data_IF_106906103351
#
_entry.id   IF_106906103351
#
_cell.length_a   1.000
_cell.length_b   1.000
_cell.length_c   1.000
_cell.angle_alpha   90.00
_cell.angle_beta   90.00
_cell.angle_gamma   90.00
#
_symmetry.space_group_name_H-M   'P 1'
#
loop_
_entity.id
_entity.type
_entity.pdbx_description
1 polymer ?
#
# COMPACT_ATOMS: atom_id res chain seq x y z
N UNK A 1 3.33 11.10 -3.35
CA UNK A 1 4.57 10.56 -2.82
C UNK A 1 4.43 9.98 -1.35
N UNK A 2 4.67 9.22 -0.85
CA UNK A 2 4.84 8.69 0.72
C UNK A 2 5.85 9.04 1.34
N UNK A 3 5.80 9.39 2.30
CA UNK A 3 7.29 9.26 3.25
C UNK A 3 7.48 8.32 3.95
N UNK A 4 9.15 8.00 4.06
CA UNK A 4 8.82 6.91 4.94
C UNK A 4 10.55 7.14 5.88
N UNK A 5 10.74 6.52 7.11
CA UNK A 5 12.01 6.33 7.49
C UNK A 5 12.52 5.46 7.46
N UNK A 6 12.27 4.37 6.81
CA UNK A 6 13.08 3.05 6.33
C UNK A 6 12.49 2.89 4.67
N UNK A 7 13.21 3.24 3.74
CA UNK A 7 13.58 3.36 1.90
C UNK A 7 13.44 2.26 1.79
N UNK A 8 14.64 1.08 2.49
CA UNK A 8 14.27 -0.41 2.31
C UNK A 8 13.87 -1.24 2.19
N UNK A 9 13.06 -0.71 3.77
CA UNK A 9 11.62 -1.23 4.07
C UNK A 9 10.73 -1.19 3.52
N UNK A 10 10.28 -0.51 2.83
CA UNK A 10 9.35 -0.13 2.25
C UNK A 10 9.23 -0.73 0.97
N UNK A 11 10.46 -0.43 0.13
CA UNK A 11 10.63 -0.86 -1.41
C UNK A 11 10.66 -3.15 -0.85
N UNK A 12 10.72 -3.46 0.05
CA UNK A 12 10.51 -4.25 0.19
C UNK A 12 9.48 -5.34 0.58
N UNK A 13 8.58 -4.62 1.33
CA UNK A 13 7.41 -4.72 1.91
C UNK A 13 6.02 -4.29 0.46
N UNK A 14 6.43 -3.43 -0.14
CA UNK A 14 5.65 -3.16 -1.53
C UNK A 14 6.06 -4.22 -2.59
N UNK A 15 7.40 -4.67 -2.81
CA UNK A 15 7.61 -5.60 -3.94
C UNK A 15 7.40 -7.38 -3.90
N UNK A 16 7.91 -7.07 -2.28
CA UNK A 16 8.09 -8.56 -1.78
C UNK A 16 6.08 -8.90 -0.92
N UNK A 17 6.06 -7.99 -0.69
CA UNK A 17 4.91 -8.37 0.19
C UNK A 17 3.41 -7.80 -0.61
N UNK A 18 3.91 -6.98 -1.31
CA UNK A 18 2.33 -6.52 -2.28
C UNK A 18 2.40 -6.66 -3.91
N UNK A 19 3.49 -7.25 -4.03
CA UNK A 19 3.93 -7.52 -5.58
C UNK A 19 4.12 -6.21 -6.37
N UNK A 20 4.41 -5.56 -6.04
CA UNK A 20 4.96 -3.94 -6.88
C UNK A 20 6.38 -4.60 -7.36
N UNK A 21 6.70 -4.00 -8.54
CA UNK A 21 7.76 -3.88 -8.89
C UNK A 21 8.52 -2.15 -8.68
N UNK A 22 9.95 -3.02 -8.49
CA UNK A 22 10.41 -1.38 -8.17
C UNK A 22 11.43 -0.99 -9.54
N UNK A 23 10.70 0.23 -10.22
CA UNK A 23 10.74 0.49 -11.39
C UNK A 23 12.31 1.61 -11.62
N UNK A 24 12.23 2.36 -10.27
CA UNK A 24 13.81 3.08 -10.10
C UNK A 24 13.86 3.36 -8.23
N UNK A 25 14.96 3.16 -8.18
CA UNK A 25 15.55 3.55 -6.76
C UNK A 25 16.60 4.58 -7.05
N UNK A 26 16.60 5.88 -5.68
CA UNK A 26 18.07 6.60 -6.27
C UNK A 26 18.68 6.46 -4.73
N UNK A 27 19.57 6.07 -3.92
CA UNK A 27 20.24 6.33 -2.85
C UNK A 27 20.67 7.61 -2.85
N UNK A 28 21.22 8.11 -3.67
CA UNK A 28 21.51 9.84 -3.59
C UNK A 28 20.52 10.65 -2.90
N UNK A 29 19.14 10.26 -3.86
CA UNK A 29 17.93 11.38 -3.41
C UNK A 29 17.33 10.32 -2.37
N UNK A 30 17.39 9.74 -1.78
CA UNK A 30 16.40 8.44 -0.90
C UNK A 30 14.94 8.53 -1.13
N UNK A 31 15.14 7.72 -2.47
CA UNK A 31 13.67 7.67 -3.08
C UNK A 31 13.44 6.40 -4.30
N UNK A 32 11.99 6.03 -4.36
CA UNK A 32 12.25 4.49 -5.24
C UNK A 32 10.40 5.13 -5.88
N UNK A 33 10.41 4.27 -6.86
CA UNK A 33 9.23 4.26 -7.78
C UNK A 33 8.56 3.11 -7.45
N UNK A 34 7.58 2.54 -7.35
CA UNK A 34 7.58 1.28 -7.47
C UNK A 34 5.88 1.40 -8.15
N UNK A 35 5.65 0.24 -9.37
CA UNK A 35 4.81 0.03 -9.76
C UNK A 35 4.18 -1.15 -9.72
N UNK A 36 2.29 -1.04 -9.97
CA UNK A 36 1.90 -2.03 -10.35
C UNK A 36 0.75 -2.13 -11.38
N UNK A 37 1.17 -2.97 -12.39
CA UNK A 37 -0.15 -2.57 -13.28
C UNK A 37 -0.09 -0.86 -14.21
N UNK A 38 -1.08 -0.25 -13.76
CA UNK A 38 -1.56 1.00 -14.06
C UNK A 38 -0.91 2.16 -13.06
N UNK A 39 -0.33 1.10 -11.89
CA UNK A 39 -0.32 2.10 -10.42
C UNK A 39 0.82 2.52 -10.66
N UNK A 40 1.40 3.48 -10.00
CA UNK A 40 2.66 3.85 -9.70
C UNK A 40 2.66 4.69 -8.25
N UNK A 41 3.31 4.19 -7.16
CA UNK A 41 3.90 4.73 -5.98
C UNK A 41 5.27 5.30 -5.82
N UNK A 42 5.24 6.50 -5.27
CA UNK A 42 6.78 7.04 -5.06
C UNK A 42 6.79 6.89 -3.65
N UNK A 43 7.79 6.31 -3.23
CA UNK A 43 8.39 6.23 -1.48
C UNK A 43 9.81 7.59 -1.40
N UNK A 44 9.85 8.21 -0.59
CA UNK A 44 10.85 8.87 0.18
C UNK A 44 11.26 9.04 1.34
N UNK A 45 12.83 9.21 1.55
CA UNK A 45 12.46 9.43 3.13
C UNK A 45 12.58 11.28 3.34
N UNK A 46 12.03 11.42 4.43
CA UNK A 46 11.64 13.08 4.61
C UNK A 46 13.27 13.64 4.20
N UNK A 47 12.40 15.43 4.30
CA UNK A 47 13.50 16.27 4.24
C UNK A 47 13.34 16.93 5.42
N UNK A 48 14.03 18.11 5.08
CA UNK A 48 13.95 18.98 6.40
C UNK A 48 13.19 19.83 6.78
N UNK A 49 12.38 20.02 5.06
CA UNK A 49 11.28 20.91 5.21
C UNK A 49 10.22 20.52 5.51
N UNK A 50 10.05 18.91 5.29
CA UNK A 50 8.19 18.67 6.11
C UNK A 50 9.05 17.17 6.87
N UNK A 51 9.08 17.39 8.54
CA UNK A 51 9.21 16.50 9.23
C UNK A 51 7.83 15.49 9.16
N UNK A 52 8.66 14.08 9.57
CA UNK A 52 8.16 12.87 9.31
C UNK A 52 8.50 12.03 10.27
N UNK A 53 7.37 12.03 10.92
CA UNK A 53 7.36 10.84 12.63
C UNK A 53 6.88 9.68 12.16
N UNK A 54 5.59 9.73 11.97
CA UNK A 54 4.97 8.42 11.65
C UNK A 54 4.05 8.74 10.43
N UNK A 55 3.17 7.87 10.30
CA UNK A 55 2.30 7.91 9.03
C UNK A 55 1.38 8.75 9.42
N UNK A 56 0.36 9.94 8.98
CA UNK A 56 -0.44 10.31 9.44
C UNK A 56 -1.75 11.05 8.43
N UNK A 57 -1.12 10.09 7.23
CA UNK A 57 -2.32 10.58 6.17
C UNK A 57 -4.30 10.33 6.73
N UNK A 58 -4.48 11.48 6.40
CA UNK A 58 -5.89 11.07 7.00
C UNK A 58 -6.90 11.16 5.99
N UNK A 59 -6.88 9.40 5.75
CA UNK A 59 -7.68 9.04 4.56
C UNK A 59 -7.09 7.24 4.56
N UNK A 60 -7.42 6.86 3.31
CA UNK A 60 -6.95 5.99 2.90
C UNK A 60 -6.46 5.43 1.37
N UNK A 61 -5.64 4.75 1.05
CA UNK A 61 -5.40 4.60 -0.69
C UNK A 61 -6.42 3.17 -0.94
N UNK A 62 -7.27 3.32 -1.86
CA UNK A 62 -8.04 2.53 -2.32
C UNK A 62 -7.73 1.81 -3.54
N UNK A 63 -7.15 0.47 -3.51
CA UNK A 63 -6.82 -0.03 -4.52
C UNK A 63 -8.18 -0.92 -5.07
N UNK A 64 -8.84 -0.51 -6.44
CA UNK A 64 -9.82 -1.15 -7.23
C UNK A 64 -9.15 -2.36 -7.81
N UNK A 65 -9.80 -3.36 -7.61
CA UNK A 65 -9.10 -4.45 -8.33
C UNK A 65 -10.17 -5.49 -8.99
N UNK A 66 -9.94 -6.69 -10.09
CA UNK A 66 -10.92 -7.37 -10.84
C UNK A 66 -11.62 -8.43 -9.42
N UNK A 67 -10.26 -8.90 -8.56
CA UNK A 67 -10.62 -10.13 -7.36
C UNK A 67 -9.59 -9.94 -6.11
N UNK A 68 -10.54 -9.00 -5.05
CA UNK A 68 -9.99 -9.02 -3.81
C UNK A 68 -9.67 -10.58 -3.15
N UNK A 69 -10.48 -11.13 -3.24
CA UNK A 69 -9.98 -12.62 -2.68
C UNK A 69 -8.65 -13.30 -2.85
N UNK A 70 -8.19 -12.66 -3.85
CA UNK A 70 -6.69 -13.37 -4.54
C UNK A 70 -5.81 -12.56 -3.47
N UNK A 71 -6.06 -11.41 -3.13
CA UNK A 71 -5.17 -10.26 -3.04
C UNK A 71 -5.03 -10.86 -1.14
N UNK A 72 -6.60 -10.86 -0.27
CA UNK A 72 -6.61 -11.06 0.66
C UNK A 72 -5.96 -12.86 1.02
N UNK A 73 -6.05 -13.34 0.45
CA UNK A 73 -5.31 -14.83 0.68
C UNK A 73 -3.87 -14.75 0.58
N UNK A 74 -3.54 -14.00 -0.55
CA UNK A 74 -1.64 -13.73 -0.20
C UNK A 74 -1.63 -12.93 0.80
N UNK A 75 -2.02 -11.66 1.51
CA UNK A 75 -1.51 -11.13 2.63
C UNK A 75 -2.21 -11.34 3.83
N UNK A 76 -3.30 -12.01 4.01
CA UNK A 76 -3.59 -11.53 5.27
C UNK A 76 -2.51 -12.49 6.54
N UNK A 77 -1.74 -13.22 5.75
CA UNK A 77 -1.06 -13.79 6.99
C UNK A 77 0.37 -12.94 7.05
N UNK A 78 0.61 -12.28 6.39
CA UNK A 78 1.74 -11.66 5.74
C UNK A 78 1.97 -10.14 6.61
N UNK A 79 0.65 -9.28 6.72
CA UNK A 79 0.81 -7.91 6.70
C UNK A 79 -0.29 -7.55 7.87
N UNK A 80 -0.58 -6.37 8.88
CA UNK A 80 -1.26 -6.16 9.82
C UNK A 80 -2.46 -5.82 9.09
N UNK A 81 -3.59 -6.36 9.51
CA UNK A 81 -4.63 -5.98 9.08
C UNK A 81 -5.76 -4.98 9.86
N UNK A 82 -6.38 -4.20 9.16
CA UNK A 82 -7.33 -3.06 9.57
C UNK A 82 -8.84 -4.06 9.65
N UNK A 83 -9.03 -4.01 8.64
CA UNK A 83 -10.38 -5.60 8.65
C UNK A 83 -10.50 -6.43 7.58
N UNK A 84 -11.14 -7.29 8.42
CA UNK A 84 -11.13 -8.90 7.21
C UNK A 84 -11.83 -8.36 6.12
N UNK A 85 -11.34 -9.26 5.18
CA UNK A 85 -12.65 -9.28 3.51
C UNK A 85 -13.81 -9.70 4.36
N UNK A 86 -14.88 -9.14 3.80
CA UNK A 86 -16.29 -8.89 3.40
C UNK A 86 -17.05 -8.49 2.79
N UNK A 87 -18.10 -8.84 2.15
CA UNK A 87 -19.06 -7.99 1.43
C UNK A 87 -19.83 -6.85 2.44
N UNK A 88 -19.87 -5.47 1.78
CA UNK A 88 -19.93 -4.73 2.30
C UNK A 88 -21.80 -3.90 1.60
N UNK A 89 -22.53 -3.09 2.37
CA UNK A 89 -23.69 -3.08 2.08
C UNK A 89 -23.60 -1.83 0.60
N UNK A 90 -22.65 -1.07 0.35
CA UNK A 90 -22.05 -0.05 -0.77
C UNK A 90 -21.90 -0.82 -1.96
N UNK A 91 -21.89 -2.63 -1.99
CA UNK A 91 -21.59 -3.09 -3.02
C UNK A 91 -20.39 -3.32 -3.26
N UNK A 92 -19.57 -3.34 -2.22
CA UNK A 92 -18.15 -3.80 -2.71
C UNK A 92 -17.63 -4.79 -1.70
N UNK A 93 -16.59 -5.78 -2.03
CA UNK A 93 -15.82 -7.05 -1.49
C UNK A 93 -14.70 -6.42 -1.37
N UNK A 94 -14.21 -6.11 0.22
CA UNK A 94 -12.84 -5.48 0.31
C UNK A 94 -12.45 -5.55 1.54
N UNK A 95 -11.11 -5.53 1.99
CA UNK A 95 -10.15 -5.67 3.40
C UNK A 95 -9.73 -4.23 3.24
N UNK A 96 -9.15 -3.93 4.24
CA UNK A 96 -7.60 -3.11 4.37
C UNK A 96 -6.98 -3.95 5.20
N UNK A 97 -5.46 -3.12 5.25
CA UNK A 97 -4.20 -3.38 5.44
C UNK A 97 -3.66 -2.08 5.59
N UNK A 98 -2.77 -2.06 7.14
CA UNK A 98 -1.95 -1.63 7.02
C UNK A 98 0.02 -1.66 6.37
N UNK A 99 0.22 -0.74 5.46
CA UNK A 99 1.76 -1.00 5.23
C UNK A 99 2.66 -1.12 6.63
N UNK A 100 3.77 -0.90 5.96
CA UNK A 100 5.19 -1.23 7.11
C UNK A 100 5.68 -0.01 7.59
N UNK A 101 4.76 1.28 7.41
CA UNK A 101 4.75 2.38 7.64
C UNK A 101 3.47 2.78 8.33
N UNK A 102 2.62 2.30 8.45
CA UNK A 102 0.93 2.48 8.98
C UNK A 102 -0.11 3.05 8.14
N UNK A 103 0.64 2.83 6.85
CA UNK A 103 -0.27 3.97 5.47
C UNK A 103 -1.25 2.69 5.91
N UNK A 104 -2.82 3.21 5.78
CA UNK A 104 -3.98 2.20 5.15
C UNK A 104 -4.36 1.85 3.89
N UNK A 105 -4.13 0.92 3.16
CA UNK A 105 -4.53 0.22 2.24
C UNK A 105 -6.02 -0.16 1.85
N UNK A 106 -7.01 -0.34 1.27
CA UNK A 106 -7.63 -0.77 1.13
C UNK A 106 -7.67 -1.57 -0.56
N UNK A 107 -8.57 -3.12 -0.53
CA UNK A 107 -8.20 -3.61 -1.95
C UNK A 107 -9.49 -3.97 -1.72
N UNK A 108 -10.37 -3.79 -2.87
CA UNK A 108 -12.14 -4.23 -3.07
C UNK A 108 -12.26 -4.57 -4.66
N UNK A 109 -13.04 -4.66 -4.71
CA UNK A 109 -14.07 -5.08 -6.23
C UNK A 109 -15.92 -5.04 -6.11
N UNK A 110 -16.21 -4.60 -6.95
CA UNK A 110 -17.62 -4.40 -6.88
C UNK A 110 -18.29 -6.03 -7.05
N UNK A 111 -19.16 -6.00 -6.06
CA UNK A 111 -19.83 -6.81 -6.40
C UNK A 111 -21.15 -7.12 -7.05
N UNK A 112 -21.22 -8.19 -8.11
CA UNK A 112 -22.12 -8.42 -8.87
C UNK A 112 -22.99 -8.42 -8.58
N UNK A 113 -24.39 -7.76 -9.15
CA UNK A 113 -25.83 -7.78 -8.98
C UNK A 113 -26.51 -8.00 -10.16
#
# INVERSE_FOLDING_TARGET
>A
MLYTNDLQGTVDFYTQTLGFTCKSISKELDWASLTFGDIDIMVSLPNEHIPFDKANFTGSFYFLTNNADIFWEQLKDKTSICYPIEDFEYGMREFAIYDNNGYLLQFGHELAF
#
